data_IF_612488853236
#
_entry.id   IF_612488853236
#
_cell.length_a   1.000
_cell.length_b   1.000
_cell.length_c   1.000
_cell.angle_alpha   90.00
_cell.angle_beta   90.00
_cell.angle_gamma   90.00
#
_symmetry.space_group_name_H-M   'P 1'
#
loop_
_entity.id
_entity.type
_entity.pdbx_description
1 polymer ?
#
# COMPACT_ATOMS: atom_id res chain seq x y z
N UNK A 1 -13.85 -20.36 10.83
CA UNK A 1 -14.39 -19.43 10.31
C UNK A 1 -13.70 -19.92 8.20
N UNK A 2 -14.49 -20.43 7.67
CA UNK A 2 -14.50 -20.60 6.20
C UNK A 2 -13.93 -18.99 5.93
N UNK A 3 -13.64 -18.39 5.14
CA UNK A 3 -13.40 -17.48 4.51
C UNK A 3 -14.55 -17.37 3.23
N UNK A 4 -15.96 -17.10 3.59
CA UNK A 4 -16.77 -16.82 2.87
C UNK A 4 -16.18 -16.03 1.27
N UNK A 5 -15.86 -17.63 0.16
CA UNK A 5 -15.30 -16.87 -0.52
C UNK A 5 -16.59 -16.10 -1.60
N UNK A 6 -16.34 -14.97 -2.39
CA UNK A 6 -17.32 -14.11 -3.24
C UNK A 6 -17.82 -15.42 -4.29
N UNK A 7 -19.19 -15.32 -4.96
CA UNK A 7 -19.28 -15.70 -6.24
C UNK A 7 -18.92 -15.07 -7.21
N UNK A 8 -18.65 -16.03 -8.53
CA UNK A 8 -17.82 -15.23 -9.63
C UNK A 8 -18.56 -14.29 -9.88
N UNK A 9 -19.88 -13.90 -10.13
CA UNK A 9 -20.81 -12.85 -10.05
C UNK A 9 -20.54 -12.00 -9.58
N UNK A 10 -20.42 -11.87 -7.67
CA UNK A 10 -20.27 -10.86 -6.84
C UNK A 10 -18.57 -10.01 -7.05
N UNK A 11 -17.74 -11.31 -7.65
CA UNK A 11 -16.49 -10.86 -7.99
C UNK A 11 -16.14 -10.04 -9.26
N UNK A 12 -17.19 -10.24 -9.94
CA UNK A 12 -17.28 -9.41 -11.52
C UNK A 12 -17.93 -8.24 -11.62
N UNK A 13 -18.65 -8.19 -10.40
CA UNK A 13 -19.66 -6.51 -9.99
C UNK A 13 -18.27 -5.80 -9.23
N UNK A 14 -17.96 -6.28 -8.68
CA UNK A 14 -16.57 -5.81 -7.53
C UNK A 14 -15.40 -5.09 -8.87
N UNK A 15 -15.21 -5.62 -9.84
CA UNK A 15 -14.12 -5.12 -10.79
C UNK A 15 -14.64 -4.37 -11.26
N UNK A 16 -16.46 -4.50 -12.48
CA UNK A 16 -16.90 -3.61 -12.61
C UNK A 16 -16.60 -2.29 -11.82
N UNK A 17 -17.02 -2.18 -10.41
CA UNK A 17 -16.84 -1.20 -9.69
C UNK A 17 -15.20 -0.41 -9.93
N UNK A 18 -14.97 -0.87 -9.37
CA UNK A 18 -13.16 -0.99 -9.37
C UNK A 18 -12.67 -0.61 -10.81
N UNK A 19 -13.51 -0.77 -11.93
CA UNK A 19 -13.35 -0.17 -13.09
C UNK A 19 -14.13 1.27 -13.43
N UNK A 20 -14.73 1.51 -12.54
CA UNK A 20 -15.38 2.72 -12.62
C UNK A 20 -16.85 2.82 -13.77
N UNK A 21 -17.06 2.03 -13.74
CA UNK A 21 -18.64 1.16 -14.50
C UNK A 21 -19.59 1.49 -14.02
N UNK A 22 -20.59 1.41 -13.92
CA UNK A 22 -21.86 1.52 -13.10
C UNK A 22 -22.65 0.78 -13.71
N UNK A 23 -22.69 0.02 -12.35
CA UNK A 23 -23.35 -1.15 -11.65
C UNK A 23 -25.35 -0.97 -11.21
N UNK A 24 -25.97 -1.23 -12.37
CA UNK A 24 -27.57 -0.68 -11.75
C UNK A 24 -27.69 -1.16 -10.35
N UNK A 25 -27.51 -2.17 -9.79
CA UNK A 25 -28.09 -2.59 -8.54
C UNK A 25 -26.42 -3.34 -8.24
N UNK A 26 -26.34 -3.37 -6.55
CA UNK A 26 -25.39 -4.39 -6.12
C UNK A 26 -26.24 -5.16 -4.49
N UNK A 27 -26.07 -5.96 -4.86
CA UNK A 27 -26.31 -7.09 -3.39
C UNK A 27 -25.12 -7.13 -2.72
N UNK A 28 -25.08 -6.24 -1.33
CA UNK A 28 -24.38 -5.70 -0.21
C UNK A 28 -24.38 -6.88 0.85
N UNK A 29 -24.23 -8.22 0.85
CA UNK A 29 -24.43 -9.12 1.71
C UNK A 29 -23.45 -9.10 2.65
N UNK A 30 -23.45 -9.65 3.25
CA UNK A 30 -22.15 -9.80 4.14
C UNK A 30 -20.69 -10.20 3.41
N UNK A 31 -21.14 -11.72 2.75
CA UNK A 31 -19.85 -11.55 2.19
C UNK A 31 -19.02 -10.75 1.00
N UNK A 32 -19.64 -9.91 0.40
CA UNK A 32 -19.51 -8.97 -0.33
C UNK A 32 -18.18 -7.85 0.88
N UNK A 33 -19.60 -7.66 2.00
CA UNK A 33 -18.94 -6.53 2.75
C UNK A 33 -17.12 -7.11 3.15
N UNK A 34 -17.48 -7.80 3.53
CA UNK A 34 -15.87 -8.65 4.52
C UNK A 34 -15.25 -8.41 3.48
N UNK A 35 -15.65 -9.08 2.45
CA UNK A 35 -14.01 -9.20 1.07
C UNK A 35 -13.70 -7.36 0.57
N UNK A 36 -14.93 -7.19 0.55
CA UNK A 36 -14.47 -5.32 0.29
C UNK A 36 -13.89 -4.94 1.08
N UNK A 37 -13.81 -5.03 2.44
CA UNK A 37 -13.28 -4.54 3.42
C UNK A 37 -11.60 -5.29 3.84
N UNK A 38 -11.40 -6.58 3.88
CA UNK A 38 -10.28 -7.17 3.63
C UNK A 38 -9.36 -6.76 2.49
N UNK A 39 -10.30 -6.51 1.21
CA UNK A 39 -9.30 -6.50 0.11
C UNK A 39 -8.95 -4.56 0.37
N UNK A 40 -9.54 -4.07 1.00
CA UNK A 40 -8.86 -2.54 1.56
C UNK A 40 -9.72 -1.70 0.19
N UNK A 41 -10.89 -2.29 0.09
CA UNK A 41 -11.66 -1.38 -1.68
C UNK A 41 -12.48 -0.52 -1.05
N UNK A 42 -13.26 -0.42 0.25
CA UNK A 42 -14.11 0.61 0.87
C UNK A 42 -13.85 1.49 0.66
N UNK A 43 -13.00 2.10 1.14
CA UNK A 43 -12.54 4.04 0.79
C UNK A 43 -12.78 4.12 -0.69
N UNK A 44 -11.88 3.17 -1.32
CA UNK A 44 -11.86 3.67 -2.95
C UNK A 44 -13.19 3.25 -3.15
N UNK A 45 -14.23 2.67 -2.78
CA UNK A 45 -15.53 2.34 -3.10
C UNK A 45 -16.45 3.24 -2.76
N UNK A 46 -15.89 4.06 -1.68
CA UNK A 46 -16.80 5.43 -1.09
C UNK A 46 -16.47 6.60 -2.36
N UNK A 47 -15.03 6.49 -2.29
CA UNK A 47 -14.61 7.82 -3.28
C UNK A 47 -15.72 7.37 -5.07
N UNK A 48 -15.70 6.68 -5.33
CA UNK A 48 -16.10 6.19 -6.73
C UNK A 48 -17.75 6.71 -6.64
N UNK A 49 -18.08 6.50 -5.63
CA UNK A 49 -19.71 6.04 -5.65
C UNK A 49 -20.39 7.36 -5.77
N UNK A 50 -19.44 8.59 -4.91
CA UNK A 50 -19.71 9.70 -4.36
C UNK A 50 -19.40 10.82 -5.78
N UNK A 51 -18.57 10.25 -6.34
CA UNK A 51 -18.01 11.18 -7.51
C UNK A 51 -18.93 11.01 -8.44
N UNK A 52 -18.98 9.62 -9.00
CA UNK A 52 -20.25 9.47 -9.80
C UNK A 52 -21.55 9.54 -9.39
N UNK A 53 -22.20 9.58 -8.48
CA UNK A 53 -23.33 9.59 -8.18
C UNK A 53 -24.48 8.53 -7.79
N UNK A 54 -23.71 7.56 -7.46
CA UNK A 54 -24.36 5.81 -7.72
C UNK A 54 -24.78 5.59 -6.27
N UNK A 55 -24.80 6.83 -5.65
CA UNK A 55 -25.49 6.22 -4.35
C UNK A 55 -26.91 5.64 -4.04
N UNK A 56 -28.11 5.41 -5.20
CA UNK A 56 -28.92 4.69 -5.62
C UNK A 56 -29.07 3.41 -5.54
N UNK A 57 -27.72 2.93 -5.60
CA UNK A 57 -27.30 1.69 -6.24
C UNK A 57 -26.88 0.94 -5.01
N UNK A 58 -26.73 1.64 -3.85
CA UNK A 58 -26.56 0.73 -2.62
C UNK A 58 -26.83 1.34 -1.75
N UNK A 59 -27.19 0.51 -0.43
CA UNK A 59 -28.12 0.26 0.73
C UNK A 59 -27.20 1.42 1.84
N UNK A 60 -27.99 2.58 2.48
CA UNK A 60 -27.61 2.79 3.43
C UNK A 60 -26.54 2.85 4.61
N UNK A 61 -26.56 1.52 4.74
CA UNK A 61 -25.65 0.80 5.79
C UNK A 61 -24.45 0.50 5.48
N UNK A 62 -24.48 0.06 3.67
CA UNK A 62 -23.11 0.14 3.01
C UNK A 62 -22.59 1.25 3.00
N UNK A 63 -22.93 2.13 2.71
CA UNK A 63 -22.68 3.50 2.28
C UNK A 63 -22.04 4.00 3.18
N UNK A 64 -22.47 4.21 4.52
CA UNK A 64 -22.17 4.68 6.06
C UNK A 64 -21.01 4.30 5.99
N UNK A 65 -20.68 2.21 5.93
CA UNK A 65 -19.71 1.95 6.23
C UNK A 65 -17.77 2.13 5.34
N UNK A 66 -18.68 2.18 3.91
CA UNK A 66 -17.34 2.85 3.47
C UNK A 66 -17.57 4.28 3.73
N UNK A 67 -17.77 4.94 3.84
CA UNK A 67 -17.83 6.62 4.73
C UNK A 67 -16.82 6.38 5.65
N UNK A 68 -17.18 5.40 6.20
CA UNK A 68 -16.57 5.30 7.95
C UNK A 68 -15.10 4.55 7.91
N UNK A 69 -14.81 3.77 6.28
CA UNK A 69 -13.47 3.27 6.29
C UNK A 69 -12.66 4.50 5.34
N UNK A 70 -12.85 5.31 4.68
CA UNK A 70 -12.43 5.98 3.77
C UNK A 70 -12.28 7.58 5.09
N UNK A 71 -12.94 7.82 5.92
CA UNK A 71 -12.60 9.10 6.64
C UNK A 71 -11.39 8.31 7.71
N UNK A 72 -11.35 6.92 8.25
CA UNK A 72 -10.45 6.12 8.93
C UNK A 72 -9.21 6.09 8.34
N UNK A 73 -9.03 6.03 6.87
CA UNK A 73 -8.04 5.87 5.86
C UNK A 73 -7.45 7.26 6.07
N UNK A 74 -8.37 8.58 5.83
CA UNK A 74 -8.16 9.53 5.39
C UNK A 74 -7.16 10.33 6.70
N UNK A 75 -7.73 9.84 7.96
CA UNK A 75 -6.73 10.52 9.36
C UNK A 75 -5.53 9.62 9.41
N UNK A 76 -5.81 8.39 9.40
CA UNK A 76 -4.56 7.25 9.64
C UNK A 76 -3.61 7.79 8.32
N UNK A 77 -3.82 8.20 7.21
CA UNK A 77 -2.82 8.53 6.06
C UNK A 77 -2.24 9.71 6.35
N UNK A 78 -2.85 10.94 6.92
CA UNK A 78 -2.30 12.69 6.79
C UNK A 78 -1.44 12.02 8.65
N UNK A 79 -1.62 11.31 9.55
CA UNK A 79 -0.89 11.28 10.67
C UNK A 79 0.22 10.36 9.85
N UNK A 80 0.18 9.12 8.99
CA UNK A 80 1.47 8.95 8.32
C UNK A 80 2.46 10.06 8.18
N UNK A 81 1.53 10.68 7.34
CA UNK A 81 1.87 11.95 6.00
C UNK A 81 3.34 12.70 7.16
N UNK A 82 2.16 13.07 8.64
CA UNK A 82 3.08 13.88 9.26
C UNK A 82 4.56 12.64 10.26
N UNK A 83 4.24 11.57 10.34
CA UNK A 83 5.39 11.24 10.28
C UNK A 83 6.61 11.23 9.59
N UNK A 84 5.90 11.22 8.32
CA UNK A 84 7.44 10.70 7.12
C UNK A 84 8.01 12.47 7.24
N UNK A 85 6.99 13.35 7.21
CA UNK A 85 7.63 14.72 7.69
C UNK A 85 9.24 14.69 8.29
N UNK A 86 8.74 14.39 9.48
CA UNK A 86 9.58 14.70 10.81
C UNK A 86 10.41 13.52 11.00
N UNK A 87 10.11 12.36 10.21
CA UNK A 87 11.56 11.10 9.42
C UNK A 87 12.47 11.67 8.75
N UNK A 88 12.08 12.09 7.65
CA UNK A 88 12.55 12.81 6.32
C UNK A 88 13.77 14.20 6.53
N UNK A 89 12.65 14.87 8.01
CA UNK A 89 13.45 15.91 8.63
C UNK A 89 14.67 15.72 9.61
N UNK A 90 14.41 14.19 10.18
CA UNK A 90 15.59 13.91 10.81
C UNK A 90 16.90 13.02 10.63
N UNK A 91 16.32 12.65 9.29
CA UNK A 91 17.33 11.71 9.04
C UNK A 91 17.63 12.19 7.63
N UNK A 92 17.35 13.29 6.84
CA UNK A 92 18.02 14.43 5.81
C UNK A 92 19.06 15.08 6.71
N UNK A 93 18.50 15.91 7.94
CA UNK A 93 19.72 16.58 9.11
C UNK A 93 21.09 15.75 9.11
N UNK A 94 21.04 14.55 9.06
CA UNK A 94 22.27 13.85 9.42
C UNK A 94 22.75 12.91 8.12
N UNK A 95 22.21 13.20 7.03
CA UNK A 95 22.85 13.33 5.36
C UNK A 95 22.74 11.82 5.16
N UNK A 96 21.38 10.86 5.42
CA UNK A 96 20.74 10.25 5.56
C UNK A 96 19.46 10.75 4.56
N UNK A 97 20.17 9.49 3.19
CA UNK A 97 18.72 9.47 2.23
C UNK A 97 18.09 8.96 2.61
N UNK A 98 16.63 9.02 1.97
CA UNK A 98 15.68 8.03 2.40
C UNK A 98 14.79 8.11 1.22
N UNK A 99 13.98 7.05 0.95
CA UNK A 99 12.65 6.84 -0.29
C UNK A 99 11.42 6.19 0.37
N UNK A 100 10.55 6.65 0.07
CA UNK A 100 9.50 6.44 0.54
C UNK A 100 8.61 4.99 -0.09
N UNK A 101 8.12 4.10 0.35
CA UNK A 101 7.96 2.65 -0.67
C UNK A 101 6.37 2.49 -0.09
N UNK A 102 5.76 1.36 -1.10
CA UNK A 102 4.99 0.92 -0.97
C UNK A 102 3.48 2.06 -0.82
N UNK A 103 2.70 1.71 0.34
CA UNK A 103 1.57 2.60 0.81
C UNK A 103 1.82 3.96 0.76
N UNK A 104 2.66 4.03 1.08
CA UNK A 104 3.45 5.82 1.85
C UNK A 104 3.51 6.30 -0.11
N UNK A 105 4.59 5.45 -0.70
CA UNK A 105 4.73 6.22 -1.90
C UNK A 105 3.68 6.49 -2.89
N UNK A 106 2.42 5.39 -2.88
CA UNK A 106 1.37 4.97 -3.67
C UNK A 106 0.27 6.30 -3.29
N UNK A 107 -0.01 6.14 -1.98
CA UNK A 107 -1.22 7.00 -1.57
C UNK A 107 -0.56 8.84 -1.55
N UNK A 108 0.09 9.30 -1.59
CA UNK A 108 0.88 10.69 -1.76
C UNK A 108 1.22 11.07 -3.19
N UNK A 109 2.08 9.69 -4.06
CA UNK A 109 1.97 10.52 -5.37
C UNK A 109 1.61 9.32 -6.47
N UNK A 110 0.84 8.87 -5.91
CA UNK A 110 -0.12 7.81 -7.05
C UNK A 110 -1.43 8.04 -7.34
N UNK A 111 -2.18 8.06 -6.35
CA UNK A 111 -3.63 7.90 -5.75
C UNK A 111 -3.86 9.62 -5.92
N UNK A 112 -4.71 9.89 -6.66
CA UNK A 112 -5.54 11.37 -6.36
C UNK A 112 -5.85 11.87 -5.62
N UNK A 113 -6.55 10.84 -4.11
CA UNK A 113 -6.92 11.13 -2.69
C UNK A 113 -6.29 10.19 -1.84
N UNK A 114 -5.37 10.90 -0.99
CA UNK A 114 -4.96 10.03 0.19
C UNK A 114 -5.89 8.93 0.72
N UNK A 115 -6.97 9.53 1.01
CA UNK A 115 -8.18 9.11 1.97
C UNK A 115 -8.43 7.65 1.29
N UNK A 116 -8.36 7.44 -0.31
CA UNK A 116 -8.91 5.98 -1.05
C UNK A 116 -7.97 4.98 -0.86
N UNK A 117 -6.44 5.04 -0.42
CA UNK A 117 -5.60 4.23 0.06
C UNK A 117 -5.34 3.27 1.03
N UNK A 118 -5.65 2.28 2.09
CA UNK A 118 -5.70 1.96 3.33
C UNK A 118 -4.26 1.69 3.45
N UNK A 119 -3.27 2.03 4.81
CA UNK A 119 -1.80 1.69 5.09
C UNK A 119 -2.07 1.55 6.09
N UNK A 120 -1.58 0.85 7.09
CA UNK A 120 -0.97 0.59 8.27
C UNK A 120 0.15 1.15 9.20
N UNK A 121 1.36 1.10 8.11
CA UNK A 121 2.58 1.16 8.53
C UNK A 121 2.97 2.70 7.53
N UNK A 122 4.34 2.73 8.09
CA UNK A 122 5.27 3.79 7.02
C UNK A 122 6.48 2.84 6.75
N UNK A 123 6.43 2.60 5.66
CA UNK A 123 7.70 1.49 4.98
C UNK A 123 8.65 2.47 4.13
N UNK A 124 10.18 3.22 4.36
CA UNK A 124 10.99 3.73 3.85
C UNK A 124 12.03 3.19 3.37
N UNK A 125 13.24 3.34 2.76
CA UNK A 125 14.34 2.89 2.60
C UNK A 125 15.40 3.89 2.90
N UNK A 126 16.47 3.70 3.48
CA UNK A 126 17.46 4.01 3.46
C UNK A 126 19.00 3.44 3.05
N UNK A 127 20.31 3.94 2.28
CA UNK A 127 20.96 3.18 1.84
C UNK A 127 21.08 1.90 2.65
N UNK A 128 22.17 1.11 2.29
CA UNK A 128 22.66 -0.33 3.09
C UNK A 128 23.51 0.33 3.77
N UNK A 129 23.82 0.35 5.22
CA UNK A 129 24.81 0.41 5.95
C UNK A 129 24.23 1.36 6.79
N UNK A 130 22.75 2.35 6.57
CA UNK A 130 22.45 3.36 7.04
C UNK A 130 20.92 3.02 8.21
N UNK A 131 20.21 1.70 7.85
CA UNK A 131 19.28 1.50 8.67
C UNK A 131 19.47 1.45 10.15
N UNK A 132 20.85 0.92 11.04
CA UNK A 132 20.94 0.77 12.11
C UNK A 132 20.80 2.50 12.78
N UNK A 133 21.64 2.92 12.02
CA UNK A 133 21.99 4.74 12.36
C UNK A 133 20.49 5.29 12.27
N UNK A 134 19.55 5.15 11.20
CA UNK A 134 18.82 5.87 11.19
C UNK A 134 17.36 5.41 12.12
N UNK A 135 17.77 4.30 12.27
CA UNK A 135 16.72 3.69 13.65
C UNK A 135 16.95 4.37 14.98
N UNK A 136 18.50 4.46 15.18
CA UNK A 136 19.01 4.96 16.81
C UNK A 136 18.49 6.34 16.38
N UNK A 137 18.77 7.34 15.65
CA UNK A 137 18.09 8.56 15.83
C UNK A 137 17.08 8.57 15.80
N UNK A 138 15.86 8.20 14.90
CA UNK A 138 14.46 8.36 15.92
C UNK A 138 14.22 7.58 16.82
N UNK A 139 14.81 6.43 17.57
CA UNK A 139 15.01 6.50 18.83
C UNK A 139 15.05 7.68 19.90
N UNK A 140 16.17 8.15 19.59
CA UNK A 140 16.98 9.71 20.05
C UNK A 140 16.03 10.76 20.04
N UNK A 141 15.44 10.28 18.98
CA UNK A 141 13.62 11.49 18.56
C UNK A 141 12.95 11.42 19.13
N UNK A 142 12.30 10.21 20.03
CA UNK A 142 11.65 9.82 20.95
C UNK A 142 10.41 8.92 20.33
N UNK A 143 11.18 7.71 19.32
CA UNK A 143 10.65 6.54 18.82
C UNK A 143 10.46 5.44 19.93
N UNK A 144 9.78 4.63 19.43
CA UNK A 144 9.58 3.30 21.24
C UNK A 144 9.96 2.54 19.94
N UNK A 145 11.08 1.16 20.44
CA UNK A 145 11.03 0.22 19.77
C UNK A 145 9.86 -1.06 19.83
N UNK A 146 9.74 -1.90 18.79
CA UNK A 146 9.03 -2.93 18.95
C UNK A 146 10.18 -3.61 19.06
N UNK A 147 9.62 -4.51 20.43
CA UNK A 147 10.69 -5.81 20.76
C UNK A 147 10.54 -7.09 20.46
N UNK A 148 10.58 -7.18 18.81
CA UNK A 148 11.01 -8.55 18.31
C UNK A 148 12.04 -9.73 18.70
N UNK A 149 12.31 -10.29 19.83
CA UNK A 149 13.44 -10.66 19.85
C UNK A 149 14.58 -10.86 18.63
N UNK A 150 14.89 -10.85 18.06
CA UNK A 150 15.64 -10.84 16.63
C UNK A 150 17.20 -10.84 17.11
N UNK A 151 18.01 -11.95 16.67
CA UNK A 151 19.73 -11.56 16.91
C UNK A 151 20.35 -10.54 15.88
N UNK A 152 21.43 -10.00 15.80
CA UNK A 152 22.16 -8.99 15.26
C UNK A 152 22.04 -9.73 13.44
N UNK A 153 22.52 -10.81 13.57
CA UNK A 153 22.49 -11.70 12.28
C UNK A 153 21.28 -11.51 11.88
N UNK A 154 19.93 -11.66 12.18
CA UNK A 154 18.68 -11.13 11.83
C UNK A 154 18.59 -9.83 10.85
N UNK A 155 19.50 -8.53 11.54
CA UNK A 155 18.75 -7.73 11.05
C UNK A 155 20.15 -7.18 10.02
N UNK A 156 21.08 -8.13 9.92
CA UNK A 156 21.85 -8.20 8.79
C UNK A 156 21.33 -8.43 7.69
N UNK A 157 20.84 -10.23 7.43
CA UNK A 157 20.16 -10.97 6.45
C UNK A 157 18.85 -10.32 5.95
N UNK A 158 18.12 -9.71 6.98
CA UNK A 158 16.56 -9.07 6.29
C UNK A 158 16.88 -7.90 5.78
N UNK A 159 15.50 -7.50 4.92
CA UNK A 159 15.23 -6.15 4.45
C UNK A 159 15.47 -5.09 4.99
N UNK A 160 15.30 -4.98 6.62
CA UNK A 160 14.41 -4.15 7.28
C UNK A 160 15.72 -4.47 8.43
N UNK A 161 15.90 -2.93 9.55
CA UNK A 161 16.08 -3.42 10.57
C UNK A 161 14.60 -3.75 11.58
N UNK A 162 14.90 -4.13 12.84
CA UNK A 162 13.84 -3.96 13.80
C UNK A 162 12.83 -3.04 13.86
N UNK A 163 11.81 -2.87 13.74
CA UNK A 163 10.71 -2.06 13.63
C UNK A 163 10.69 -1.27 14.90
N UNK A 164 10.27 0.30 14.48
CA UNK A 164 10.17 1.43 15.55
C UNK A 164 8.64 1.98 15.63
N UNK A 165 7.71 2.34 16.63
CA UNK A 165 6.66 3.11 16.46
C UNK A 165 7.48 4.80 16.74
N UNK A 166 6.40 5.25 15.72
CA UNK A 166 7.14 6.88 16.05
C UNK A 166 5.57 7.78 15.62
N UNK A 167 5.47 8.47 16.85
CA UNK A 167 4.08 9.38 17.32
C UNK A 167 2.72 8.33 16.81
N UNK A 168 2.60 6.91 17.12
CA UNK A 168 1.44 6.13 16.98
C UNK A 168 1.88 5.59 15.54
N UNK A 169 2.73 5.56 14.92
CA UNK A 169 2.89 5.27 13.29
C UNK A 169 3.84 3.99 13.59
N UNK A 170 3.39 2.45 12.82
CA UNK A 170 4.60 1.71 12.82
C UNK A 170 5.60 2.43 11.53
N UNK A 171 6.78 2.32 11.93
CA UNK A 171 7.81 2.52 11.14
C UNK A 171 8.72 1.38 11.05
N UNK A 172 8.79 0.48 9.66
CA UNK A 172 9.48 -0.11 9.05
C UNK A 172 10.67 0.43 8.28
N UNK A 173 12.24 0.39 8.60
CA UNK A 173 13.49 1.06 8.19
C UNK A 173 13.90 0.00 7.22
N UNK A 174 13.79 -0.37 6.02
CA UNK A 174 14.58 -0.91 5.12
C UNK A 174 15.63 -0.39 4.64
N UNK A 175 16.83 -1.60 4.25
CA UNK A 175 18.46 -1.01 3.98
C UNK A 175 18.08 -1.66 2.44
N UNK A 176 17.69 -2.46 1.92
CA UNK A 176 17.04 -3.24 0.99
C UNK A 176 15.98 -3.58 0.77
N UNK A 177 15.69 -3.65 -0.55
CA UNK A 177 13.99 -3.64 -0.99
C UNK A 177 13.89 -5.42 -0.09
N UNK A 178 14.43 -6.07 -0.69
CA UNK A 178 14.26 -7.90 0.20
C UNK A 178 15.35 -8.40 0.72
N UNK A 179 14.91 -9.48 1.44
CA UNK A 179 16.19 -10.20 2.33
C UNK A 179 17.19 -10.51 1.15
N UNK A 180 18.60 -10.97 1.96
CA UNK A 180 19.79 -11.16 1.36
C UNK A 180 19.64 -12.77 0.69
N UNK A 181 20.21 -13.16 -0.33
CA UNK A 181 19.90 -13.98 -1.07
C UNK A 181 18.77 -13.99 -1.85
N UNK A 182 17.60 -13.24 -1.77
CA UNK A 182 16.36 -12.96 -2.63
C UNK A 182 16.93 -12.82 -4.11
N UNK A 183 16.68 -13.99 -4.59
CA UNK A 183 16.97 -13.33 -6.15
C UNK A 183 16.31 -12.69 -7.30
N UNK A 184 15.21 -11.77 -6.59
CA UNK A 184 14.57 -10.92 -6.92
C UNK A 184 15.58 -9.32 -6.98
N UNK A 185 16.45 -9.18 -5.68
CA UNK A 185 17.06 -8.31 -5.31
C UNK A 185 17.50 -7.33 -6.90
N UNK A 186 17.22 -6.36 -6.96
CA UNK A 186 17.64 -5.12 -7.92
C UNK A 186 19.00 -4.83 -7.32
N UNK A 187 20.49 -4.58 -8.12
CA UNK A 187 21.04 -3.68 -7.85
C UNK A 187 21.34 -2.68 -7.19
N UNK A 188 21.35 -2.20 -6.01
CA UNK A 188 21.11 -0.84 -5.28
C UNK A 188 21.38 0.73 -5.89
N UNK A 189 22.67 0.50 -6.93
CA UNK A 189 23.52 1.62 -7.07
C UNK A 189 22.71 2.03 -8.46
N UNK A 190 22.30 1.54 -9.53
CA UNK A 190 21.28 1.74 -10.05
C UNK A 190 19.73 2.47 -9.67
N UNK A 191 19.34 1.60 -8.33
CA UNK A 191 17.90 1.87 -8.13
C UNK A 191 17.75 3.47 -7.66
N UNK A 192 19.25 3.75 -6.86
CA UNK A 192 18.83 5.23 -5.90
C UNK A 192 19.18 5.88 -7.20
N UNK A 193 19.84 5.91 -7.99
CA UNK A 193 19.93 6.81 -9.19
C UNK A 193 18.80 7.14 -10.53
N UNK A 194 18.46 6.42 -9.98
CA UNK A 194 16.84 6.54 -10.92
C UNK A 194 15.48 6.80 -9.76
N UNK A 195 15.70 7.17 -8.79
CA UNK A 195 14.53 7.56 -8.00
C UNK A 195 14.30 8.82 -8.21
N UNK A 196 12.68 9.30 -7.66
CA UNK A 196 12.26 10.68 -8.64
C UNK A 196 11.47 11.05 -7.33
N UNK A 197 12.04 12.41 -7.10
CA UNK A 197 11.45 13.37 -6.37
C UNK A 197 9.60 14.01 -7.12
N UNK A 198 8.56 13.96 -5.69
CA UNK A 198 7.68 13.96 -5.55
C UNK A 198 7.22 15.21 -4.78
N UNK A 199 6.96 16.52 -5.38
CA UNK A 199 6.71 17.46 -4.13
C UNK A 199 4.85 17.36 -3.86
N UNK A 200 4.95 16.88 -2.42
CA UNK A 200 3.47 16.20 -1.69
C UNK A 200 3.19 17.09 -0.80
N UNK A 201 2.04 18.23 -0.57
CA UNK A 201 1.49 18.65 0.29
C UNK A 201 2.76 20.27 0.88
N UNK A 202 3.66 20.54 -0.08
CA UNK A 202 5.08 21.04 0.17
C UNK A 202 5.89 20.55 0.58
N UNK A 203 6.06 19.17 0.86
CA UNK A 203 7.40 18.68 1.10
C UNK A 203 7.78 17.99 -0.40
N UNK A 204 9.04 17.68 -0.32
CA UNK A 204 9.97 16.23 -1.23
C UNK A 204 9.30 15.47 -0.59
N UNK A 205 9.35 14.30 -1.44
CA UNK A 205 8.96 12.74 -1.11
C UNK A 205 9.76 12.40 -2.32
N UNK A 206 11.02 11.52 -1.91
CA UNK A 206 11.57 10.96 -2.87
C UNK A 206 10.69 8.90 -2.78
N UNK A 207 10.67 9.12 -4.13
CA UNK A 207 10.59 7.44 -4.25
C UNK A 207 11.30 6.89 -5.25
N UNK A 208 10.93 5.46 -5.65
CA UNK A 208 11.00 4.92 -6.80
C UNK A 208 10.98 5.03 -8.07
N UNK A 209 11.22 5.26 -9.34
CA UNK A 209 10.72 4.95 -10.56
C UNK A 209 9.29 4.06 -10.45
N UNK A 210 8.76 5.34 -11.70
CA UNK A 210 7.21 4.09 -11.54
C UNK A 210 7.56 2.39 -11.98
N UNK A 211 8.72 2.13 -12.92
CA UNK A 211 9.25 0.80 -13.48
C UNK A 211 9.71 0.05 -11.58
N UNK A 212 10.76 0.65 -11.03
CA UNK A 212 11.43 0.08 -9.99
C UNK A 212 9.88 0.05 -8.99
N UNK A 213 8.87 0.75 -8.89
CA UNK A 213 7.86 0.96 -8.04
C UNK A 213 6.69 0.14 -8.72
N UNK A 214 6.19 -0.32 -9.78
CA UNK A 214 5.61 -1.73 -10.51
C UNK A 214 6.62 -3.05 -9.97
N UNK A 215 7.71 -3.09 -10.82
CA UNK A 215 8.43 -4.02 -10.00
C UNK A 215 8.10 -4.62 -8.35
N UNK A 216 8.81 -3.64 -7.67
CA UNK A 216 8.70 -3.77 -5.98
C UNK A 216 6.84 -4.09 -5.96
N UNK A 217 6.07 -3.55 -5.91
CA UNK A 217 4.78 -3.46 -5.67
C UNK A 217 3.86 -5.08 -5.73
N UNK A 218 4.72 -5.94 -7.25
CA UNK A 218 4.75 -7.10 -7.88
C UNK A 218 5.02 -7.72 -6.69
N UNK A 219 6.18 -7.46 -6.64
CA UNK A 219 6.97 -8.63 -5.93
C UNK A 219 6.44 -9.19 -4.34
N UNK A 220 5.85 -8.05 -4.23
CA UNK A 220 5.46 -7.72 -2.51
C UNK A 220 4.10 -8.69 -2.57
N UNK A 221 3.55 -8.56 -3.63
CA UNK A 221 2.12 -9.25 -3.91
C UNK A 221 2.26 -10.35 -4.25
N UNK A 222 3.45 -11.08 -4.77
CA UNK A 222 3.79 -12.61 -5.11
C UNK A 222 4.18 -13.04 -3.97
N UNK A 223 5.23 -12.14 -2.74
CA UNK A 223 5.40 -13.08 -1.63
C UNK A 223 4.59 -12.81 -0.86
N UNK A 224 2.83 -12.36 -0.81
CA UNK A 224 2.03 -12.71 0.14
C UNK A 224 1.49 -13.71 -0.02
N UNK A 225 1.32 -13.82 -1.78
CA UNK A 225 0.14 -15.09 -2.58
C UNK A 225 1.69 -16.43 -1.89
N UNK A 226 2.42 -16.41 -2.22
CA UNK A 226 3.45 -17.55 -1.43
C UNK A 226 3.23 -17.97 0.19
N UNK A 227 2.93 -17.16 0.54
CA UNK A 227 2.43 -17.14 1.51
C UNK A 227 0.84 -16.90 2.35
N UNK A 228 0.09 -17.45 0.94
CA UNK A 228 -1.08 -17.55 1.46
C UNK A 228 -1.93 -16.48 1.63
N UNK A 229 -1.84 -15.30 1.30
CA UNK A 229 -2.41 -13.76 1.44
C UNK A 229 -2.37 -13.34 0.49
N UNK A 230 -3.41 -12.75 -0.25
CA UNK A 230 -3.33 -11.54 -1.45
C UNK A 230 -4.11 -10.89 -1.57
N UNK A 231 -4.37 -9.36 -1.44
CA UNK A 231 -5.01 -8.25 -1.61
C UNK A 231 -5.54 -7.84 -3.06
N UNK A 232 -6.86 -7.73 -3.09
CA UNK A 232 -6.97 -7.03 -4.83
C UNK A 232 -6.58 -5.57 -4.52
N UNK A 233 -6.53 -4.72 -3.47
CA UNK A 233 -6.49 -3.92 -3.10
C UNK A 233 -4.38 -3.49 -3.92
N UNK A 234 -3.76 -4.60 -3.45
CA UNK A 234 -2.22 -4.70 -4.04
C UNK A 234 -2.11 -4.75 -5.81
N UNK A 235 -3.18 -5.47 -6.42
CA UNK A 235 -3.13 -5.56 -7.65
C UNK A 235 -3.79 -4.27 -8.22
N UNK A 236 -4.75 -3.68 -7.77
CA UNK A 236 -4.77 -2.10 -7.88
C UNK A 236 -3.54 -0.84 -7.66
N UNK A 237 -3.09 -1.21 -6.93
CA UNK A 237 -2.00 -0.44 -6.73
C UNK A 237 -1.06 -0.76 -7.74
N UNK A 238 -0.79 -2.19 -8.17
CA UNK A 238 0.06 -2.24 -9.52
C UNK A 238 -0.33 -1.31 -10.75
N UNK A 239 -1.52 -1.29 -11.01
CA UNK A 239 -2.64 -0.88 -11.94
C UNK A 239 -2.72 0.28 -12.02
N UNK A 240 -2.62 1.10 -10.78
CA UNK A 240 -2.99 2.87 -10.72
C UNK A 240 -1.66 3.28 -11.07
N UNK A 241 -0.49 2.50 -10.74
CA UNK A 241 1.52 3.12 -11.46
C UNK A 241 1.38 2.94 -12.91
N UNK A 242 1.00 1.45 -13.49
CA UNK A 242 0.93 1.66 -14.58
C UNK A 242 0.28 2.39 -15.26
N UNK A 243 -0.84 2.71 -14.61
CA UNK A 243 -1.67 3.73 -15.94
C UNK A 243 -0.95 5.24 -15.80
N UNK A 244 -0.20 5.62 -15.03
CA UNK A 244 0.70 6.72 -15.31
C UNK A 244 1.50 7.25 -16.72
N UNK A 245 1.66 6.16 -17.49
CA UNK A 245 2.32 5.60 -18.46
C UNK A 245 1.61 5.49 -19.83
N UNK A 246 0.60 5.19 -19.71
CA UNK A 246 -0.66 4.94 -20.54
C UNK A 246 -1.54 5.92 -21.00
N UNK A 247 -1.37 6.22 -22.39
CA UNK A 247 -2.46 7.37 -22.74
C UNK A 247 -3.53 5.94 -23.03
N UNK A 248 -4.86 5.85 -22.51
CA UNK A 248 -6.25 5.17 -22.61
C UNK A 248 -6.26 4.56 -21.69
N UNK A 249 -7.28 4.84 -21.22
CA UNK A 249 -8.61 3.11 -20.34
C UNK A 249 -9.03 1.64 -21.10
N UNK A 250 -8.15 1.86 -22.71
CA UNK A 250 -8.08 0.08 -23.49
C UNK A 250 -7.46 -0.52 -22.65
N UNK A 251 -6.04 0.22 -21.54
CA UNK A 251 -4.75 -0.87 -21.14
C UNK A 251 -5.54 -1.53 -19.80
N UNK A 252 -6.31 -0.45 -19.12
CA UNK A 252 -7.08 -1.04 -17.90
C UNK A 252 -7.78 -2.17 -18.10
N UNK A 253 -8.53 -2.27 -18.67
CA UNK A 253 -9.89 -3.65 -18.99
C UNK A 253 -8.67 -4.69 -19.35
N UNK A 254 -7.89 -4.63 -20.34
CA UNK A 254 -6.73 -5.75 -20.33
C UNK A 254 -6.30 -6.19 -19.07
N UNK A 255 -5.82 -5.39 -18.26
CA UNK A 255 -4.57 -5.61 -16.83
C UNK A 255 -5.68 -6.33 -15.82
N UNK A 256 -6.70 -5.69 -15.65
CA UNK A 256 -7.67 -6.29 -14.65
C UNK A 256 -8.72 -7.62 -15.47
N UNK A 257 -8.73 -7.73 -16.34
CA UNK A 257 -9.04 -8.78 -17.13
C UNK A 257 -7.80 -10.03 -17.12
N UNK A 258 -6.53 -9.72 -16.61
CA UNK A 258 -5.86 -10.74 -15.91
C UNK A 258 -5.55 -10.56 -14.71
N UNK A 259 -6.25 -9.96 -13.96
CA UNK A 259 -6.61 -9.69 -12.72
C UNK A 259 -7.76 -10.92 -11.94
N UNK A 260 -9.09 -10.92 -12.97
CA UNK A 260 -10.11 -12.03 -13.33
C UNK A 260 -9.53 -13.52 -13.12
N UNK A 261 -8.36 -13.60 -13.65
CA UNK A 261 -7.36 -14.82 -13.84
C UNK A 261 -7.00 -15.07 -12.16
N UNK A 262 -6.36 -14.17 -11.29
CA UNK A 262 -5.83 -14.59 -10.37
C UNK A 262 -7.35 -14.84 -9.12
N UNK A 263 -8.70 -14.36 -9.49
CA UNK A 263 -9.84 -14.34 -8.80
C UNK A 263 -9.69 -15.76 -8.01
N UNK A 264 -9.47 -17.16 -8.59
CA UNK A 264 -9.13 -18.64 -8.03
C UNK A 264 -7.89 -18.40 -6.41
N UNK A 265 -7.09 -17.37 -7.25
CA UNK A 265 -6.09 -17.23 -5.87
C UNK A 265 -6.08 -16.56 -4.69
N UNK A 266 -6.96 -15.57 -4.99
CA UNK A 266 -7.14 -14.54 -4.15
C UNK A 266 -8.23 -15.18 -2.70
N UNK A 267 -7.30 -15.54 -1.53
CA UNK A 267 -7.41 -15.75 -0.46
C UNK A 267 -7.83 -14.70 0.75
N UNK A 268 -8.07 -14.63 1.43
CA UNK A 268 -8.14 -13.11 2.14
C UNK A 268 -6.90 -13.32 3.39
N UNK A 269 -6.39 -11.77 3.12
CA UNK A 269 -4.65 -12.23 4.22
C UNK A 269 -5.61 -12.30 5.39
N UNK A 270 -4.94 -12.67 6.82
CA UNK A 270 -5.63 -12.45 8.24
C UNK A 270 -5.37 -11.12 8.80
N UNK A 271 -6.58 -10.60 9.23
CA UNK A 271 -7.18 -9.19 10.01
C UNK A 271 -5.85 -9.19 11.16
N UNK A 272 -5.01 -8.57 11.01
CA UNK A 272 -4.02 -8.25 12.16
C UNK A 272 -5.37 -7.47 13.13
N UNK A 273 -5.39 -7.87 13.98
CA UNK A 273 -6.12 -6.99 15.52
C UNK A 273 -5.17 -6.47 15.92
#
# INVERSE_FOLDING_TARGET
>A
MEASSLTPNQFQTLLFLCREQKVESVEMNRPMMDFIKSAGLAPRLYHLIKQNGWEHGFTNDALSQFKLAYMSTLVRNRQIWSVWQAVASILNAHEIDLIALKGSALAFTVYPDEGIRPMGDLDLLVREGNGARARQLLLDAGAVARYVPQSQVHDQVHAHVSAITYKGVLVEIHQRLYAMGDPLNPPSEPLWAQCQSRMVAGSVMTVLDDAHMVYHIATHAWHGYRLGGMRLGWLLDIVAVMMRHVDELHVFNKHVEALTHFAAILKPAPVFQ
#
